data_IF_444114350938
#
_entry.id   IF_444114350938
#
_cell.length_a   1.000
_cell.length_b   1.000
_cell.length_c   1.000
_cell.angle_alpha   90.00
_cell.angle_beta   90.00
_cell.angle_gamma   90.00
#
_symmetry.space_group_name_H-M   'P 1'
#
loop_
_entity.id
_entity.type
_entity.pdbx_description
1 polymer ?
#
# COMPACT_ATOMS: atom_id res chain seq x y z
N UNK A 1 73.12 6.93 8.80
CA UNK A 1 72.12 7.55 8.66
C UNK A 1 70.95 6.62 8.30
N UNK A 2 69.58 6.36 8.89
CA UNK A 2 68.26 5.67 8.51
C UNK A 2 67.87 6.37 8.84
N UNK A 3 66.38 6.38 7.17
CA UNK A 3 65.14 6.70 6.95
C UNK A 3 64.21 5.96 7.37
N UNK A 4 63.17 6.66 8.21
CA UNK A 4 62.20 5.61 8.77
C UNK A 4 61.46 6.36 8.17
N UNK A 5 60.78 6.12 6.75
CA UNK A 5 59.21 6.14 6.49
C UNK A 5 57.96 5.72 7.49
N UNK A 6 57.65 6.84 7.39
CA UNK A 6 56.47 6.65 8.46
C UNK A 6 54.97 6.68 7.72
N UNK A 7 54.36 5.17 7.15
CA UNK A 7 53.13 5.03 6.51
C UNK A 7 52.42 5.73 7.29
N UNK A 8 51.40 6.34 6.87
CA UNK A 8 50.20 7.22 7.04
C UNK A 8 49.07 6.02 6.69
N UNK A 9 48.08 5.53 7.04
CA UNK A 9 46.87 4.27 6.79
C UNK A 9 46.00 5.16 7.07
N UNK A 10 45.35 5.71 6.43
CA UNK A 10 44.30 6.50 6.47
C UNK A 10 42.67 5.40 6.50
N UNK A 11 42.67 5.15 7.21
CA UNK A 11 41.06 4.76 7.57
C UNK A 11 39.96 5.56 7.02
N UNK A 12 39.43 4.88 5.75
CA UNK A 12 37.94 5.51 5.24
C UNK A 12 36.74 4.92 5.96
N UNK A 13 36.38 5.33 6.96
CA UNK A 13 35.10 4.87 7.56
C UNK A 13 33.96 5.16 6.42
N UNK A 14 33.89 3.99 5.59
CA UNK A 14 31.90 4.05 4.80
C UNK A 14 31.32 4.07 5.77
N UNK A 15 30.73 5.25 6.41
CA UNK A 15 29.45 5.35 7.04
C UNK A 15 27.87 5.25 6.04
N UNK A 16 28.04 3.75 6.21
CA UNK A 16 26.69 3.46 5.40
C UNK A 16 25.43 3.66 6.41
N UNK A 17 24.60 4.56 5.42
CA UNK A 17 23.92 5.02 5.85
C UNK A 17 22.57 4.41 5.67
N UNK A 18 22.27 3.86 6.71
CA UNK A 18 21.25 2.53 6.49
C UNK A 18 19.75 3.37 6.18
N UNK A 19 19.41 3.59 5.37
CA UNK A 19 18.14 4.25 4.59
C UNK A 19 16.92 3.19 5.84
N UNK A 20 16.58 4.10 6.81
CA UNK A 20 15.85 3.36 7.43
C UNK A 20 14.17 3.42 6.64
N UNK A 21 13.42 2.24 6.32
CA UNK A 21 13.02 1.62 5.34
C UNK A 21 11.73 1.98 6.75
N UNK A 22 10.43 2.23 5.81
CA UNK A 22 9.46 2.56 7.09
C UNK A 22 8.57 1.09 6.97
N UNK A 23 8.33 0.45 8.32
CA UNK A 23 7.58 -0.58 8.68
C UNK A 23 6.56 -0.85 7.19
N UNK A 24 6.49 -2.47 7.24
CA UNK A 24 5.62 -2.90 6.07
C UNK A 24 4.24 -2.68 6.98
N UNK A 25 2.95 -2.31 5.87
CA UNK A 25 2.02 -2.42 6.54
C UNK A 25 0.84 -3.27 5.78
N UNK A 26 1.24 -4.85 5.55
CA UNK A 26 0.62 -5.78 4.68
C UNK A 26 -1.16 -6.09 4.60
N UNK A 27 -1.70 -5.45 5.64
CA UNK A 27 -3.09 -5.79 5.75
C UNK A 27 -3.67 -4.89 6.49
N UNK A 28 -4.69 -4.80 6.71
CA UNK A 28 -5.89 -4.26 8.06
C UNK A 28 -5.16 -4.53 9.33
N UNK A 29 -5.11 -3.35 10.07
CA UNK A 29 -4.21 -3.31 11.36
C UNK A 29 -2.86 -3.77 11.30
N UNK A 30 -1.83 -3.81 10.13
CA UNK A 30 -0.60 -4.53 9.98
C UNK A 30 0.06 -5.38 9.86
N UNK A 31 0.89 -5.46 10.50
CA UNK A 31 1.99 -7.01 10.38
C UNK A 31 1.32 -7.60 11.80
N UNK A 32 1.03 -7.45 12.65
CA UNK A 32 0.99 -7.70 14.22
C UNK A 32 -0.96 -8.29 14.27
N UNK A 33 -1.57 -7.78 13.41
CA UNK A 33 -3.39 -7.22 13.22
C UNK A 33 -3.84 -6.57 14.21
N UNK A 34 -2.63 -6.10 15.18
CA UNK A 34 -2.78 -5.13 16.66
C UNK A 34 -3.69 -3.24 16.16
N UNK A 35 -2.91 -3.26 14.87
CA UNK A 35 -2.78 -1.83 14.74
C UNK A 35 -2.04 -0.94 15.00
N UNK A 36 -1.14 -1.56 15.72
CA UNK A 36 0.18 -1.17 16.40
C UNK A 36 1.53 -0.86 15.31
N UNK A 37 2.22 0.34 15.58
CA UNK A 37 3.17 0.57 14.61
C UNK A 37 4.68 0.58 15.61
N UNK A 38 5.39 -0.26 14.94
CA UNK A 38 6.84 -0.07 15.93
C UNK A 38 7.68 1.66 14.99
N UNK A 39 7.42 2.60 14.56
CA UNK A 39 7.44 3.37 14.33
C UNK A 39 7.90 4.30 15.26
N UNK A 40 9.09 5.05 15.14
CA UNK A 40 9.20 6.22 16.49
C UNK A 40 9.11 7.69 14.91
N UNK A 41 9.28 8.61 16.56
CA UNK A 41 9.25 9.81 16.11
C UNK A 41 8.32 10.59 15.06
N UNK A 42 6.98 9.64 14.80
CA UNK A 42 5.90 10.38 14.01
C UNK A 42 5.19 12.09 14.76
N UNK A 43 4.97 12.54 13.83
CA UNK A 43 4.43 13.72 14.22
C UNK A 43 3.16 13.59 14.92
N UNK A 44 3.06 14.37 15.95
CA UNK A 44 1.82 14.35 16.77
C UNK A 44 0.53 15.15 17.01
N UNK A 45 1.16 16.24 15.51
CA UNK A 45 0.32 17.35 15.01
C UNK A 45 0.02 17.56 13.91
N UNK A 46 -1.04 17.17 13.05
CA UNK A 46 -0.85 17.42 11.70
C UNK A 46 -1.91 18.44 10.97
N UNK A 47 -2.04 19.02 9.90
CA UNK A 47 -2.89 19.88 9.12
C UNK A 47 -3.15 19.70 7.91
N UNK A 48 -3.70 20.67 7.19
CA UNK A 48 -3.93 20.45 5.97
C UNK A 48 -2.42 20.90 4.94
N UNK A 49 -1.76 21.99 6.13
CA UNK A 49 -0.42 22.21 5.20
C UNK A 49 1.01 21.92 6.01
N UNK A 50 0.77 21.13 7.43
CA UNK A 50 2.26 20.70 8.28
C UNK A 50 1.57 19.19 8.34
N UNK A 51 2.81 18.65 8.27
CA UNK A 51 3.22 17.00 8.63
C UNK A 51 2.29 16.22 7.47
N UNK A 52 2.28 16.69 6.27
CA UNK A 52 1.60 16.09 4.81
C UNK A 52 1.97 16.00 3.96
N UNK A 53 3.15 14.72 3.90
CA UNK A 53 4.13 14.78 2.34
C UNK A 53 3.26 14.81 1.18
N UNK A 54 2.25 14.25 0.92
CA UNK A 54 1.24 14.25 -0.41
C UNK A 54 0.30 13.89 -0.07
N UNK A 55 -1.21 14.50 -1.16
CA UNK A 55 -2.36 14.30 -1.11
C UNK A 55 -3.13 13.79 -2.39
N UNK A 56 -3.36 12.42 -2.38
CA UNK A 56 -3.85 11.88 -3.60
C UNK A 56 -5.46 11.94 -3.82
N UNK A 57 -6.28 12.26 -4.51
CA UNK A 57 -7.58 12.17 -4.79
C UNK A 57 -7.67 10.34 -5.38
N UNK A 58 -8.63 10.16 -5.23
CA UNK A 58 -8.93 8.38 -5.67
C UNK A 58 -10.14 8.29 -5.88
N UNK A 59 -10.30 8.18 -7.16
CA UNK A 59 -11.75 7.74 -7.90
C UNK A 59 -12.86 6.97 -7.80
N UNK A 60 -13.82 7.32 -7.17
CA UNK A 60 -14.86 5.94 -6.63
C UNK A 60 -15.32 6.24 -5.05
N UNK A 61 -15.52 5.03 -4.56
CA UNK A 61 -15.85 4.59 -3.23
C UNK A 61 -15.32 3.74 -2.62
N UNK A 62 -14.70 3.92 -1.46
CA UNK A 62 -13.79 2.78 -0.84
C UNK A 62 -13.92 3.28 0.82
N UNK A 63 -14.13 2.27 1.52
CA UNK A 63 -14.00 2.23 2.81
C UNK A 63 -12.53 1.02 3.25
N UNK A 64 -11.59 0.96 2.04
CA UNK A 64 -10.50 -0.23 2.70
C UNK A 64 -9.69 0.81 3.23
N UNK A 65 -8.73 0.38 4.38
CA UNK A 65 -7.65 0.68 4.43
C UNK A 65 -6.90 0.80 3.72
N UNK A 66 -5.98 1.01 3.67
CA UNK A 66 -4.42 1.39 2.67
C UNK A 66 -3.87 0.13 3.00
N UNK A 67 -2.85 -0.20 2.31
CA UNK A 67 -1.91 -0.85 3.03
C UNK A 67 -0.61 -1.09 2.41
N UNK A 68 0.76 -0.76 2.96
CA UNK A 68 1.39 -0.58 2.37
C UNK A 68 2.68 -1.80 2.18
N UNK A 69 3.50 -1.57 1.10
CA UNK A 69 4.96 -3.11 0.84
C UNK A 69 5.94 -2.29 0.37
N UNK A 70 7.14 -1.95 0.80
CA UNK A 70 8.02 -1.24 0.08
C UNK A 70 8.48 -0.23 -0.48
N UNK A 71 7.95 0.20 -1.68
CA UNK A 71 7.49 1.42 -2.19
C UNK A 71 6.34 2.34 -2.64
N UNK A 72 4.93 1.27 -2.08
CA UNK A 72 4.23 0.76 -3.39
C UNK A 72 3.31 0.82 -1.85
N UNK A 73 2.15 2.10 -2.18
CA UNK A 73 0.57 1.66 -1.42
C UNK A 73 -0.38 1.09 -2.10
N UNK A 74 -0.94 0.28 -1.55
CA UNK A 74 -2.20 -0.65 -2.66
C UNK A 74 -3.67 0.10 -1.65
N UNK A 75 -4.87 -0.16 -2.84
CA UNK A 75 -6.27 0.04 -1.34
C UNK A 75 -7.02 -0.56 -3.43
N UNK A 76 -8.02 -0.50 -2.20
CA UNK A 76 -9.48 -0.94 -3.44
C UNK A 76 -10.32 0.35 -3.45
N UNK A 77 -11.07 0.60 -4.25
CA UNK A 77 -12.00 1.42 -4.77
C UNK A 77 -13.17 0.65 -5.71
N UNK A 78 -14.41 1.22 -5.85
CA UNK A 78 -15.29 0.89 -6.96
C UNK A 78 -16.08 2.08 -7.51
N UNK A 79 -15.88 2.18 -8.90
CA UNK A 79 -16.41 3.68 -9.51
C UNK A 79 -17.69 3.12 -10.39
N UNK A 80 -18.35 4.00 -11.06
CA UNK A 80 -19.70 3.71 -11.66
C UNK A 80 -20.48 3.72 -11.42
N UNK A 81 -21.12 3.98 -9.83
CA UNK A 81 -21.86 3.37 -9.08
C UNK A 81 -21.44 2.44 -8.44
N UNK A 82 -20.48 1.78 -8.24
CA UNK A 82 -20.04 0.03 -8.01
C UNK A 82 -20.18 -0.96 -9.20
N UNK A 83 -19.80 -0.41 -10.08
CA UNK A 83 -20.42 -1.37 -11.52
C UNK A 83 -18.45 -2.14 -11.68
N UNK A 84 -17.49 -0.82 -11.43
CA UNK A 84 -15.82 -1.11 -12.01
C UNK A 84 -15.32 -1.53 -10.60
N UNK A 85 -15.32 -2.81 -9.70
CA UNK A 85 -14.19 -3.00 -8.43
C UNK A 85 -12.71 -3.17 -9.17
N UNK A 86 -12.08 -2.32 -8.48
CA UNK A 86 -10.98 -1.51 -8.75
C UNK A 86 -9.25 -2.03 -8.01
N UNK A 87 -8.14 -1.93 -8.18
CA UNK A 87 -7.21 -1.69 -7.07
C UNK A 87 -6.27 -1.02 -7.62
N UNK A 88 -5.93 -0.08 -7.17
CA UNK A 88 -4.72 0.77 -6.98
C UNK A 88 -3.49 0.53 -6.49
N UNK A 89 -1.96 0.79 -7.23
CA UNK A 89 -1.52 0.95 -6.50
C UNK A 89 -0.44 2.56 -6.18
N UNK A 90 -0.19 3.04 -5.94
CA UNK A 90 0.28 4.45 -5.70
C UNK A 90 1.93 4.62 -4.76
N UNK A 91 3.05 5.13 -5.49
CA UNK A 91 4.10 5.08 -5.22
C UNK A 91 3.81 5.83 -3.92
N UNK A 92 4.59 5.20 -2.52
CA UNK A 92 4.71 5.99 -0.89
C UNK A 92 5.30 7.09 -1.08
N UNK A 93 5.92 7.46 -1.38
CA UNK A 93 6.97 8.72 -1.31
C UNK A 93 6.25 10.14 -1.88
N UNK A 94 5.11 9.86 -3.02
CA UNK A 94 4.99 11.29 -3.33
C UNK A 94 3.54 11.00 -3.80
N UNK A 95 3.31 9.78 -3.66
CA UNK A 95 1.40 9.10 -3.90
C UNK A 95 1.27 9.45 -5.21
N UNK A 96 1.49 9.59 -6.04
CA UNK A 96 1.52 9.39 -7.81
C UNK A 96 1.20 8.07 -7.54
N UNK A 97 0.27 7.89 -8.36
CA UNK A 97 -0.70 6.69 -8.86
C UNK A 97 -0.08 5.94 -9.85
N UNK A 98 0.78 4.63 -9.66
CA UNK A 98 1.10 4.10 -10.62
C UNK A 98 0.58 3.19 -11.92
N UNK A 99 -0.66 3.05 -11.39
CA UNK A 99 -1.71 2.40 -11.60
C UNK A 99 -2.80 1.98 -11.24
N UNK A 100 -3.71 2.02 -11.93
CA UNK A 100 -5.58 1.73 -11.26
C UNK A 100 -6.29 1.09 -12.31
N UNK A 101 -6.67 -0.08 -11.97
CA UNK A 101 -6.32 -1.36 -13.23
C UNK A 101 -8.27 -2.10 -12.62
N UNK A 102 -8.71 -2.12 -13.13
CA UNK A 102 -10.45 -2.50 -13.15
C UNK A 102 -9.99 -4.45 -13.00
N UNK A 103 -10.63 -4.81 -11.96
CA UNK A 103 -10.08 -6.33 -11.85
C UNK A 103 -11.59 -7.43 -12.47
N UNK A 104 -12.69 -6.71 -12.13
CA UNK A 104 -13.68 -7.25 -12.56
C UNK A 104 -15.04 -5.81 -12.60
N UNK A 105 -15.94 -6.08 -13.49
CA UNK A 105 -17.27 -5.60 -13.32
C UNK A 105 -17.95 -6.61 -12.46
N UNK A 106 -19.24 -5.57 -11.72
CA UNK A 106 -20.17 -6.45 -11.13
C UNK A 106 -21.46 -5.73 -11.81
N UNK A 107 -23.24 -6.37 -11.56
CA UNK A 107 -24.29 -5.34 -11.48
C UNK A 107 -24.59 -5.37 -9.91
N UNK A 108 -24.35 -4.04 -9.47
CA UNK A 108 -24.02 -3.22 -8.11
C UNK A 108 -25.75 -4.08 -7.37
N UNK A 109 -25.47 -4.94 -6.32
CA UNK A 109 -26.72 -5.16 -5.31
C UNK A 109 -26.67 -4.38 -4.38
N UNK A 110 -28.44 -4.49 -3.80
CA UNK A 110 -28.21 -3.69 -2.36
C UNK A 110 -27.15 -3.51 -1.67
N UNK A 111 -26.24 -3.13 -0.84
CA UNK A 111 -25.77 -2.90 -0.09
C UNK A 111 -26.13 -2.56 1.09
N UNK A 112 -25.58 -2.68 2.29
CA UNK A 112 -25.93 -2.06 3.43
C UNK A 112 -25.11 0.00 3.74
N UNK A 113 -25.90 0.32 4.13
CA UNK A 113 -25.82 1.71 3.90
C UNK A 113 -24.22 2.67 4.39
N UNK A 114 -23.54 2.20 4.89
CA UNK A 114 -22.51 2.10 6.04
C UNK A 114 -21.67 1.47 5.05
N UNK A 115 -21.63 0.75 4.10
CA UNK A 115 -20.74 -0.13 3.01
C UNK A 115 -20.68 1.06 1.94
N UNK A 116 -19.52 0.49 1.35
CA UNK A 116 -18.83 0.67 -0.10
C UNK A 116 -18.88 -0.50 -0.62
N UNK A 117 -18.94 -0.64 -2.17
CA UNK A 117 -18.63 -1.74 -2.92
C UNK A 117 -16.85 -2.46 -2.49
N UNK A 118 -16.30 -1.37 -2.40
CA UNK A 118 -14.79 -1.75 -1.63
C UNK A 118 -14.52 -2.04 -0.31
N UNK A 119 -15.31 -1.69 0.35
CA UNK A 119 -15.05 -2.01 1.64
C UNK A 119 -14.04 -2.99 2.16
N UNK A 120 -14.03 -3.78 1.95
CA UNK A 120 -12.58 -5.11 2.40
C UNK A 120 -11.31 -4.34 1.86
N UNK A 121 -10.68 -4.46 3.15
CA UNK A 121 -9.09 -3.89 2.96
C UNK A 121 -8.50 -4.96 2.34
N UNK A 122 -7.27 -4.58 1.19
CA UNK A 122 -6.24 -5.43 0.58
C UNK A 122 -6.02 -6.32 1.84
N UNK A 123 -4.65 -7.07 0.88
CA UNK A 123 -3.64 -7.89 1.99
C UNK A 123 -2.57 -8.36 0.94
N UNK A 124 -1.02 -8.17 1.32
CA UNK A 124 -0.12 -9.07 0.57
C UNK A 124 0.72 -9.93 1.07
N UNK A 125 1.62 -11.07 0.49
CA UNK A 125 2.77 -11.30 0.65
C UNK A 125 4.32 -11.15 0.49
N UNK A 126 3.68 -9.97 -0.36
CA UNK A 126 5.19 -9.38 -0.96
C UNK A 126 5.39 -9.36 -2.37
N UNK A 127 4.45 -10.27 -2.79
CA UNK A 127 4.71 -10.49 -4.09
C UNK A 127 2.81 -10.19 -4.79
N UNK A 128 2.49 -10.33 -4.23
CA UNK A 128 0.94 -10.24 -4.74
C UNK A 128 0.05 -9.25 -3.66
N UNK A 129 -0.97 -8.67 -4.38
CA UNK A 129 -1.92 -8.13 -3.51
C UNK A 129 -2.82 -8.73 -4.02
N UNK A 130 -3.94 -9.11 -2.76
CA UNK A 130 -4.91 -9.91 -2.55
C UNK A 130 -6.13 -8.73 -2.47
N UNK A 131 -7.72 -8.55 -3.35
CA UNK A 131 -8.73 -7.89 -2.70
C UNK A 131 -9.90 -8.59 -3.31
N UNK A 132 -10.74 -8.67 -1.98
CA UNK A 132 -11.90 -8.90 -1.89
C UNK A 132 -13.03 -7.54 -2.26
N UNK A 133 -13.36 -7.93 -2.77
CA UNK A 133 -15.31 -6.90 -2.74
C UNK A 133 -16.49 -7.58 -2.12
N UNK A 134 -17.50 -6.33 -2.60
CA UNK A 134 -18.55 -6.48 -1.59
C UNK A 134 -19.41 -7.50 -1.75
N UNK A 135 -19.17 -8.05 -3.13
CA UNK A 135 -20.19 -9.21 -3.73
C UNK A 135 -19.91 -10.76 -3.64
N UNK A 136 -18.37 -10.70 -2.45
CA UNK A 136 -17.66 -11.88 -2.52
C UNK A 136 -16.37 -12.41 -3.47
N UNK A 137 -16.86 -11.31 -4.21
CA UNK A 137 -15.49 -12.03 -5.43
C UNK A 137 -14.16 -11.19 -4.91
N UNK A 138 -13.01 -12.23 -5.14
CA UNK A 138 -11.45 -12.22 -5.33
C UNK A 138 -10.33 -12.14 -6.50
N UNK A 139 -9.53 -11.48 -6.37
CA UNK A 139 -8.63 -11.50 -7.45
C UNK A 139 -7.38 -11.34 -6.30
N UNK A 140 -6.49 -11.82 -7.09
CA UNK A 140 -4.82 -12.05 -6.75
C UNK A 140 -3.98 -11.10 -8.32
N UNK A 141 -3.37 -9.78 -7.84
CA UNK A 141 -2.28 -9.04 -8.77
C UNK A 141 -1.15 -9.03 -8.48
N UNK A 142 -0.21 -9.52 -9.69
CA UNK A 142 1.07 -8.66 -9.23
C UNK A 142 1.11 -7.19 -8.95
N UNK A 143 2.44 -6.80 -8.54
CA UNK A 143 2.82 -5.43 -8.18
C UNK A 143 2.71 -4.53 -9.71
N UNK A 144 3.01 -5.07 -10.39
CA UNK A 144 2.36 -4.51 -12.17
C UNK A 144 1.48 -4.32 -12.30
N UNK A 145 0.21 -4.87 -11.71
CA UNK A 145 -0.78 -4.95 -11.79
C UNK A 145 -1.69 -5.95 -12.78
N UNK A 146 -0.95 -6.81 -13.14
CA UNK A 146 -1.26 -8.21 -14.12
C UNK A 146 -2.46 -9.03 -12.92
N UNK A 147 -3.14 -9.36 -13.73
CA UNK A 147 -4.06 -10.48 -12.90
C UNK A 147 -3.38 -11.80 -12.60
N UNK A 148 -3.04 -12.15 -11.51
CA UNK A 148 -2.62 -13.66 -11.30
C UNK A 148 -4.21 -15.06 -11.30
N UNK A 149 -4.77 -13.97 -10.66
CA UNK A 149 -6.00 -15.25 -10.70
C UNK A 149 -7.31 -14.37 -10.64
N UNK A 150 -8.49 -14.74 -10.39
CA UNK A 150 -9.49 -14.39 -10.02
C UNK A 150 -10.97 -15.33 -9.42
N UNK A 151 -11.20 -15.20 -8.56
CA UNK A 151 -12.21 -15.95 -7.96
C UNK A 151 -13.85 -15.10 -7.74
N UNK A 152 -14.87 -16.10 -8.44
CA UNK A 152 -16.20 -15.28 -8.19
C UNK A 152 -17.20 -16.47 -8.29
N UNK A 153 -16.63 -18.07 -7.76
CA UNK A 153 -17.69 -18.65 -7.41
C UNK A 153 -18.46 -18.80 -6.19
N UNK A 154 -18.05 -18.07 -5.43
CA UNK A 154 -19.67 -17.77 -4.21
C UNK A 154 -19.72 -16.71 -3.57
N UNK A 155 -20.65 -15.97 -5.02
CA UNK A 155 -20.82 -14.43 -4.56
C UNK A 155 -21.76 -14.79 -3.14
N UNK A 156 -22.03 -14.11 -2.36
CA UNK A 156 -22.72 -13.24 -1.18
C UNK A 156 -23.76 -12.74 -1.08
#
# INVERSE_FOLDING_TARGET
MKNTTLSLFTAASVFAAMLARAENWPQFRGPTRQGVSSETGLPLEWSATSNVAWKTEIPGESWSSPIVWGDRVFLTTATEAGQSCRVLSLDVKSGRVLWNKEVFRQVPRKKEGRNSYATPTPTTDGERVYACFGDGSFAARDFAGEIVWTNRDYPF
#
